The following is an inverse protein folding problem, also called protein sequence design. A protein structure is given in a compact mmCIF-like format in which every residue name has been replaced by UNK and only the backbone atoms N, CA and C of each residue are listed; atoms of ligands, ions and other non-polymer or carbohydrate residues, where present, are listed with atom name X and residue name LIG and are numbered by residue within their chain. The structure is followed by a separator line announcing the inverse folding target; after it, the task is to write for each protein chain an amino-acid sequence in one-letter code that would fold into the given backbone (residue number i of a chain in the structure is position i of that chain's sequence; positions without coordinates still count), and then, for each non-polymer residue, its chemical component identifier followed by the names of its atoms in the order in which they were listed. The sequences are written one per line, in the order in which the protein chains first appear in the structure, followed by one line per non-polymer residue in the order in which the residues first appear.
data_IF_343168548884
#
_entry.id   IF_343168548884
#
_cell.length_a   1.000
_cell.length_b   1.000
_cell.length_c   1.000
_cell.angle_alpha   90.00
_cell.angle_beta   90.00
_cell.angle_gamma   90.00
#
_symmetry.space_group_name_H-M   'P 1'
#
loop_
_entity.id
_entity.type
_entity.pdbx_description
1 polymer ?
#
# COMPACT_ATOMS: atom_id res chain seq x y z
N UNK A 1 19.90 -15.44 -56.86
CA UNK A 1 18.18 -15.01 -55.80
C UNK A 1 18.77 -14.72 -54.80
N UNK A 2 18.74 -14.01 -53.33
CA UNK A 2 19.03 -13.49 -52.47
C UNK A 2 19.87 -11.78 -52.47
N UNK A 3 18.68 -11.09 -51.56
CA UNK A 3 19.52 -10.25 -50.73
C UNK A 3 19.82 -10.36 -49.45
N UNK A 4 20.76 -10.58 -48.33
CA UNK A 4 21.06 -10.46 -47.11
C UNK A 4 21.44 -8.94 -46.86
N UNK A 5 20.98 -8.91 -45.88
CA UNK A 5 21.13 -7.29 -44.81
C UNK A 5 20.02 -6.39 -44.89
N UNK A 6 19.38 -5.91 -44.44
CA UNK A 6 20.02 -5.80 -42.83
C UNK A 6 18.56 -6.03 -41.77
N UNK A 7 18.69 -6.78 -40.78
CA UNK A 7 18.07 -6.87 -39.43
C UNK A 7 18.60 -5.93 -38.87
N UNK A 8 17.83 -4.46 -38.79
CA UNK A 8 18.25 -3.31 -38.30
C UNK A 8 17.12 -2.74 -37.56
N UNK A 9 17.63 -2.41 -35.87
CA UNK A 9 16.51 -1.41 -35.24
C UNK A 9 15.37 -1.87 -34.98
N UNK A 10 14.63 -3.11 -34.17
CA UNK A 10 13.57 -2.48 -33.10
C UNK A 10 14.53 -2.74 -31.75
N UNK A 11 14.18 -1.31 -31.39
CA UNK A 11 14.34 -0.21 -30.23
C UNK A 11 13.65 -0.95 -29.59
N UNK A 12 13.19 -1.94 -28.66
CA UNK A 12 11.85 -1.99 -28.12
C UNK A 12 12.33 -1.44 -26.69
N UNK A 13 11.14 -0.20 -26.48
CA UNK A 13 11.24 0.10 -25.15
C UNK A 13 10.76 -0.67 -23.95
N UNK A 14 10.95 -1.50 -23.37
CA UNK A 14 10.59 -2.14 -22.60
C UNK A 14 10.31 -0.86 -21.21
N UNK A 15 9.03 -0.29 -21.18
CA UNK A 15 8.80 0.98 -19.71
C UNK A 15 8.20 -0.41 -19.10
N UNK A 16 9.07 -0.63 -18.08
CA UNK A 16 8.86 -0.98 -16.80
C UNK A 16 7.92 -0.36 -15.98
N UNK A 17 6.80 -1.35 -15.81
CA UNK A 17 6.22 -1.09 -14.93
C UNK A 17 6.07 -0.45 -13.34
N UNK A 18 6.28 0.65 -13.04
CA UNK A 18 6.61 1.19 -11.62
C UNK A 18 5.53 0.85 -10.95
N UNK A 19 5.25 0.31 -10.14
CA UNK A 19 4.56 0.33 -8.98
C UNK A 19 4.58 1.15 -7.89
N UNK A 20 4.07 2.33 -7.76
CA UNK A 20 3.64 3.38 -6.71
C UNK A 20 3.82 2.39 -5.15
N UNK A 21 4.71 2.15 -4.78
CA UNK A 21 4.16 1.87 -3.08
C UNK A 21 3.35 2.53 -2.43
N UNK A 22 2.55 2.63 -2.22
CA UNK A 22 2.11 4.33 -1.44
C UNK A 22 2.68 3.61 0.31
N UNK A 23 3.34 4.80 0.25
CA UNK A 23 4.36 4.95 1.46
C UNK A 23 3.94 6.33 2.33
N UNK A 24 3.52 5.83 3.93
CA UNK A 24 3.33 6.67 4.72
C UNK A 24 4.82 7.36 5.87
N UNK A 25 5.19 8.92 6.21
CA UNK A 25 5.80 8.72 7.45
C UNK A 25 5.48 8.79 8.28
N UNK A 26 6.11 8.44 9.37
CA UNK A 26 5.60 8.88 10.84
C UNK A 26 6.73 9.68 11.34
N UNK A 27 6.82 10.39 11.18
CA UNK A 27 7.89 11.13 12.21
C UNK A 27 9.05 10.91 11.16
N UNK A 28 10.17 9.98 11.71
CA UNK A 28 11.72 10.03 10.52
C UNK A 28 11.71 8.61 10.38
N UNK A 29 10.44 8.04 10.30
CA UNK A 29 10.20 6.42 10.23
C UNK A 29 8.96 6.47 8.97
N UNK A 30 9.05 5.33 8.23
CA UNK A 30 8.30 5.25 6.90
C UNK A 30 8.09 3.63 7.02
N UNK A 31 6.65 3.74 6.49
CA UNK A 31 5.63 2.34 6.60
C UNK A 31 5.10 2.64 5.02
N UNK A 32 5.17 1.24 4.91
CA UNK A 32 4.44 1.17 3.28
C UNK A 32 3.52 -0.37 3.45
N UNK A 33 2.78 -0.11 2.19
CA UNK A 33 1.99 -1.31 1.89
C UNK A 33 3.03 -2.92 2.08
N UNK A 34 2.04 -3.68 2.64
CA UNK A 34 2.84 -4.68 2.85
C UNK A 34 3.56 -4.85 4.22
N UNK A 35 3.56 -3.52 4.81
CA UNK A 35 4.45 -3.43 6.32
C UNK A 35 3.28 -4.32 7.48
N UNK A 36 3.94 -4.88 8.29
CA UNK A 36 2.89 -5.83 9.44
C UNK A 36 2.27 -4.55 10.30
N UNK A 37 0.68 -5.18 11.49
CA UNK A 37 0.50 -4.32 12.26
C UNK A 37 1.52 -3.74 12.97
N UNK A 38 1.99 -4.87 13.52
CA UNK A 38 3.31 -4.17 14.90
C UNK A 38 3.88 -4.07 14.52
N UNK A 39 4.93 -3.58 12.96
CA UNK A 39 5.86 -3.21 12.84
C UNK A 39 5.18 -1.48 13.19
N UNK A 40 3.98 -1.14 12.31
CA UNK A 40 3.60 -0.36 11.60
C UNK A 40 3.13 0.58 13.20
N UNK A 41 2.96 -0.27 14.08
CA UNK A 41 2.62 0.70 15.87
C UNK A 41 3.77 0.99 16.14
N UNK A 42 4.96 0.01 16.00
CA UNK A 42 6.05 0.67 16.62
C UNK A 42 6.61 1.72 15.63
N UNK A 43 6.21 1.84 14.62
CA UNK A 43 6.94 3.39 13.54
C UNK A 43 6.06 4.42 13.52
N UNK A 44 5.10 4.04 14.27
CA UNK A 44 3.67 5.27 13.83
C UNK A 44 2.72 5.74 15.64
N UNK A 45 3.76 4.56 16.13
CA UNK A 45 2.69 5.09 17.62
C UNK A 45 1.33 4.23 17.65
N UNK A 46 0.41 4.55 18.79
CA UNK A 46 -0.73 4.54 18.82
C UNK A 46 -1.75 5.38 18.09
N UNK A 47 -2.61 4.89 17.20
CA UNK A 47 -3.60 5.51 15.98
C UNK A 47 -4.70 6.23 16.86
N UNK A 48 -5.11 7.02 16.52
CA UNK A 48 -6.07 7.89 17.27
C UNK A 48 -7.51 7.58 16.99
N UNK A 49 -7.53 6.49 16.46
CA UNK A 49 -8.70 5.64 16.09
C UNK A 49 -8.43 3.93 15.25
N UNK A 50 -9.31 3.22 15.78
CA UNK A 50 -9.11 1.63 15.55
C UNK A 50 -10.48 0.92 15.29
N UNK A 51 -10.87 1.04 13.81
CA UNK A 51 -12.23 0.43 13.66
C UNK A 51 -12.17 -0.88 13.07
N UNK A 52 -12.90 -2.01 13.72
CA UNK A 52 -12.91 -3.20 13.10
C UNK A 52 -14.41 -3.16 12.12
N UNK A 53 -13.25 -3.38 10.92
CA UNK A 53 -14.83 -3.12 9.41
C UNK A 53 -14.76 -4.53 9.24
N UNK A 54 -15.05 -5.63 10.04
CA UNK A 54 -15.54 -6.75 9.44
C UNK A 54 -14.64 -7.73 8.92
N UNK A 55 -14.65 -8.85 8.24
CA UNK A 55 -14.15 -9.70 7.51
C UNK A 55 -14.05 -9.86 6.53
N UNK A 56 -13.06 -10.37 5.57
CA UNK A 56 -13.21 -10.75 4.01
C UNK A 56 -12.50 -12.28 4.01
N UNK A 57 -13.13 -12.22 2.86
CA UNK A 57 -13.20 -13.86 2.45
C UNK A 57 -12.18 -13.34 1.03
N UNK A 58 -10.94 -14.65 0.99
CA UNK A 58 -9.70 -14.63 0.63
C UNK A 58 -10.59 -14.89 -0.75
N UNK A 59 -9.60 -14.79 -2.17
CA UNK A 59 -10.18 -15.13 -3.60
C UNK A 59 -10.23 -16.51 -3.60
N UNK A 60 -9.61 -17.07 -2.74
CA UNK A 60 -9.58 -19.22 -2.99
C UNK A 60 -10.94 -19.47 -2.17
N UNK A 61 -11.70 -18.31 -1.17
CA UNK A 61 -12.70 -18.83 -0.21
C UNK A 61 -12.17 -19.61 0.70
N UNK A 62 -10.83 -20.35 1.13
CA UNK A 62 -10.18 -20.92 2.20
C UNK A 62 -9.74 -20.01 3.69
N UNK A 63 -9.83 -18.86 3.78
CA UNK A 63 -9.39 -17.75 4.26
C UNK A 63 -9.96 -16.74 4.52
N UNK A 64 -10.71 -16.50 6.15
CA UNK A 64 -11.65 -15.19 6.35
C UNK A 64 -10.68 -14.75 7.16
N UNK A 65 -10.30 -13.45 7.20
CA UNK A 65 -9.51 -12.17 7.56
C UNK A 65 -10.44 -11.10 8.09
N UNK A 66 -9.66 -10.53 9.13
CA UNK A 66 -10.08 -9.29 9.64
C UNK A 66 -9.29 -8.32 8.80
N UNK A 67 -10.77 -7.28 8.91
CA UNK A 67 -10.35 -6.08 7.93
C UNK A 67 -10.48 -4.92 9.11
N UNK A 68 -9.28 -4.12 9.61
CA UNK A 68 -9.69 -2.78 10.28
C UNK A 68 -9.07 -2.12 9.46
N UNK A 69 -9.78 -0.48 9.83
CA UNK A 69 -8.93 0.89 9.61
C UNK A 69 -8.29 1.17 11.05
N UNK A 70 -6.92 1.75 10.71
CA UNK A 70 -6.58 2.68 11.92
C UNK A 70 -6.72 3.99 11.10
N UNK A 71 -6.80 5.05 12.58
CA UNK A 71 -6.78 6.38 11.32
C UNK A 71 -5.34 7.27 12.48
N UNK A 72 -5.06 8.18 11.58
CA UNK A 72 -3.75 8.70 12.18
C UNK A 72 -4.44 10.29 12.30
N UNK A 73 -3.72 11.16 12.60
CA UNK A 73 -4.11 12.55 12.58
C UNK A 73 -5.32 13.45 13.42
N UNK A 74 -5.44 14.36 13.39
CA UNK A 74 -5.32 15.08 11.77
C UNK A 74 -3.48 16.15 12.10
N UNK A 75 -2.62 15.31 10.90
CA UNK A 75 -1.85 16.39 11.30
C UNK A 75 -1.67 17.08 9.97
N UNK A 76 -1.52 18.22 9.79
CA UNK A 76 -1.83 19.79 9.46
C UNK A 76 -3.18 19.60 8.60
N UNK A 77 -3.70 19.59 9.72
CA UNK A 77 -5.98 19.03 8.75
C UNK A 77 -5.71 17.69 7.89
N UNK A 78 -4.75 17.23 7.53
CA UNK A 78 -4.87 15.65 7.10
C UNK A 78 -4.48 14.45 8.08
N UNK A 79 -5.92 13.64 7.58
CA UNK A 79 -6.15 12.61 8.34
C UNK A 79 -5.80 11.41 7.64
N UNK A 80 -5.06 10.41 8.18
CA UNK A 80 -4.56 9.22 7.48
C UNK A 80 -5.45 7.36 7.88
N UNK A 81 -5.36 7.38 6.58
CA UNK A 81 -6.87 5.83 7.01
C UNK A 81 -5.74 4.88 6.65
N UNK A 82 -5.08 3.68 7.33
CA UNK A 82 -4.40 2.99 6.85
C UNK A 82 -5.53 1.32 7.22
N UNK A 83 -5.56 0.62 5.76
CA UNK A 83 -5.79 -0.16 6.23
C UNK A 83 -5.66 -1.77 6.13
N UNK A 84 -6.16 -2.30 7.28
CA UNK A 84 -5.49 -3.77 7.74
C UNK A 84 -6.50 -4.71 6.96
N UNK A 85 -5.36 -5.89 6.24
CA UNK A 85 -6.41 -7.52 6.33
C UNK A 85 -5.16 -8.18 6.85
N UNK A 86 -5.66 -9.34 7.92
CA UNK A 86 -5.22 -10.09 8.34
C UNK A 86 -4.75 -9.07 9.44
N UNK A 87 -3.17 -9.54 9.27
CA UNK A 87 -2.40 -8.52 9.98
C UNK A 87 -1.36 -7.71 8.61
N UNK A 88 -1.80 -7.07 7.49
CA UNK A 88 -0.66 -6.65 7.05
C UNK A 88 -1.66 -5.17 6.48
N UNK A 89 -0.46 -4.20 6.04
CA UNK A 89 -1.40 -3.20 5.89
C UNK A 89 -1.33 -3.71 3.85
N UNK A 90 -2.55 -3.16 3.69
CA UNK A 90 -3.01 -3.16 2.78
C UNK A 90 -2.99 -1.68 1.59
N UNK A 91 -3.73 -0.79 2.13
CA UNK A 91 -4.22 0.48 1.79
C UNK A 91 -3.53 1.77 2.94
N UNK A 92 -3.08 2.72 2.23
CA UNK A 92 -2.80 4.04 2.80
C UNK A 92 -3.66 5.23 1.79
N UNK A 93 -4.67 5.82 2.78
CA UNK A 93 -5.39 7.02 2.48
C UNK A 93 -4.99 8.29 2.87
N UNK A 94 -4.87 9.25 2.60
CA UNK A 94 -4.89 10.36 2.93
C UNK A 94 -5.91 11.34 2.70
N UNK A 95 -7.02 11.86 3.79
CA UNK A 95 -7.77 13.29 3.48
C UNK A 95 -7.88 14.04 4.13
N UNK A 96 -7.86 15.52 3.54
CA UNK A 96 -8.35 17.02 4.39
C UNK A 96 -9.49 16.64 5.21
N UNK A 97 -9.46 16.91 6.52
CA UNK A 97 -10.27 17.34 7.23
C UNK A 97 -11.86 18.51 6.41
N UNK A 98 -12.67 18.29 6.05
CA UNK A 98 -13.68 19.04 6.01
C UNK A 98 -13.34 20.16 7.37
#
# INVERSE_FOLDING_TARGET
MKPWYGLGLGLLLAAGQASAATTLRCGNQLISVGDRLSEVLQKCGQPAARDDLGYKRSVNRREEYPVEELTYGPNNGMYQYLRFEGNRLVEITSKRGR
#
